data_IF_440059233144
#
_entry.id   IF_440059233144
#
_cell.length_a   1.000
_cell.length_b   1.000
_cell.length_c   1.000
_cell.angle_alpha   90.00
_cell.angle_beta   90.00
_cell.angle_gamma   90.00
#
_symmetry.space_group_name_H-M   'P 1'
#
loop_
_entity.id
_entity.type
_entity.pdbx_description
1 polymer ?
#
# COMPACT_ATOMS: atom_id res chain seq x y z
N UNK A 1 -6.62 13.88 7.11
CA UNK A 1 -6.72 12.71 7.14
C UNK A 1 -6.23 11.48 7.40
N UNK A 2 -5.98 10.26 7.84
CA UNK A 2 -5.53 9.53 8.26
C UNK A 2 -5.13 8.83 6.98
N UNK A 3 -3.39 8.60 6.45
CA UNK A 3 -2.48 8.39 5.97
C UNK A 3 -2.34 6.61 5.76
N UNK A 4 -2.60 6.10 4.58
CA UNK A 4 -2.29 4.07 4.80
C UNK A 4 -1.32 4.00 3.29
N UNK A 5 -0.18 3.65 3.86
CA UNK A 5 0.24 2.85 2.26
C UNK A 5 0.07 1.71 2.29
N UNK A 6 -0.20 0.87 1.07
CA UNK A 6 -0.38 -0.52 0.97
C UNK A 6 0.46 -1.31 -0.25
N UNK A 7 0.93 -2.27 0.51
CA UNK A 7 2.27 -2.88 -0.31
C UNK A 7 1.50 -4.14 -1.20
N UNK A 8 1.50 -3.59 -2.34
CA UNK A 8 1.31 -4.37 -3.53
C UNK A 8 -0.60 -4.79 -3.98
N UNK A 9 0.19 -5.19 -5.49
CA UNK A 9 -1.18 -4.78 -6.62
C UNK A 9 -2.52 -6.10 -6.31
N UNK A 10 -2.36 -6.90 -5.47
CA UNK A 10 -3.05 -8.05 -5.65
C UNK A 10 -4.47 -7.73 -5.29
N UNK A 11 -5.27 -8.91 -5.44
CA UNK A 11 -6.97 -8.99 -5.60
C UNK A 11 -7.07 -8.08 -3.79
N UNK A 12 -6.15 -8.79 -2.52
CA UNK A 12 -6.49 -8.25 -1.43
C UNK A 12 -5.86 -6.63 -1.36
N UNK A 13 -4.46 -6.01 -1.66
CA UNK A 13 -4.39 -4.77 -1.37
C UNK A 13 -5.27 -4.01 -2.49
N UNK A 14 -5.65 -4.27 -2.97
CA UNK A 14 -6.47 -3.17 -4.40
C UNK A 14 -7.95 -3.08 -3.53
N UNK A 15 -8.68 -4.74 -2.74
CA UNK A 15 -10.02 -4.06 -1.64
C UNK A 15 -9.73 -3.54 -0.51
N UNK A 16 -8.57 -3.23 -0.48
CA UNK A 16 -8.04 -2.97 1.23
C UNK A 16 -7.94 -1.27 0.38
N UNK A 17 -7.82 -1.07 -0.58
CA UNK A 17 -7.53 0.30 -1.26
C UNK A 17 -8.44 0.95 -1.42
N UNK A 18 -9.38 0.45 -1.67
CA UNK A 18 -10.87 1.00 -2.29
C UNK A 18 -12.03 0.56 -0.73
N UNK A 19 -11.52 -0.14 0.42
CA UNK A 19 -12.24 0.32 1.67
C UNK A 19 -11.60 1.30 2.52
N UNK A 20 -10.41 1.39 2.96
CA UNK A 20 -9.64 2.80 3.52
C UNK A 20 -10.59 4.12 2.54
N UNK A 21 -10.16 3.58 1.53
CA UNK A 21 -10.44 4.93 0.76
C UNK A 21 -11.89 5.23 0.91
N UNK A 22 -12.89 4.42 0.73
CA UNK A 22 -14.52 5.12 1.59
C UNK A 22 -14.47 5.16 2.67
N UNK A 23 -13.73 5.25 3.46
CA UNK A 23 -13.30 5.13 4.96
C UNK A 23 -13.15 6.27 5.22
N UNK A 24 -12.52 7.08 4.00
CA UNK A 24 -11.81 8.43 4.50
C UNK A 24 -10.28 8.68 4.44
N UNK A 25 -9.50 7.73 4.54
CA UNK A 25 -8.19 7.84 4.57
C UNK A 25 -7.61 8.36 2.86
N UNK A 26 -6.36 9.05 3.17
CA UNK A 26 -5.66 9.08 2.26
C UNK A 26 -4.87 7.73 1.85
N UNK A 27 -4.80 6.99 0.76
CA UNK A 27 -4.59 5.78 0.24
C UNK A 27 -3.78 6.21 -0.75
N UNK A 28 -2.34 5.39 -0.70
CA UNK A 28 -1.65 5.30 -1.45
C UNK A 28 -1.00 3.49 -1.39
N UNK A 29 -0.73 3.09 -2.51
CA UNK A 29 -0.70 1.64 -2.75
C UNK A 29 0.12 1.35 -3.81
N UNK A 30 1.68 0.78 -3.67
CA UNK A 30 2.83 0.63 -4.06
C UNK A 30 2.73 -0.88 -4.60
N UNK A 31 3.23 -1.74 -5.81
CA UNK A 31 4.34 -2.86 -5.86
C UNK A 31 5.38 -2.61 -6.33
N UNK A 32 6.35 -3.30 -6.18
CA UNK A 32 7.86 -3.58 -6.58
C UNK A 32 8.19 -3.69 -8.16
N UNK A 33 7.19 -4.17 -8.72
CA UNK A 33 7.07 -4.29 -10.23
C UNK A 33 6.42 -3.51 -10.78
N UNK A 34 6.43 -3.38 -12.18
CA UNK A 34 5.96 -2.97 -13.42
C UNK A 34 5.82 -3.94 -14.46
N UNK A 35 4.50 -3.85 -14.99
CA UNK A 35 4.02 -4.96 -16.48
C UNK A 35 2.66 -4.17 -16.33
N UNK A 36 2.37 -4.10 -18.19
CA UNK A 36 1.10 -3.56 -18.43
C UNK A 36 -0.13 -3.77 -17.84
N UNK A 37 0.07 -5.01 -17.51
CA UNK A 37 -1.45 -5.52 -16.51
C UNK A 37 -1.17 -4.06 -15.02
N UNK A 38 -0.64 -4.45 -14.59
CA UNK A 38 -0.34 -3.28 -13.91
C UNK A 38 -0.46 -2.17 -13.93
N UNK A 39 0.22 -1.12 -14.88
CA UNK A 39 0.25 -0.23 -15.63
C UNK A 39 -1.51 0.07 -15.89
N UNK A 40 -2.34 -0.72 -16.23
CA UNK A 40 -4.18 -0.75 -16.57
C UNK A 40 -4.70 -0.34 -15.01
N UNK A 41 -4.00 -1.47 -14.21
CA UNK A 41 -4.73 -1.53 -12.74
C UNK A 41 -4.59 -0.27 -12.02
N UNK A 42 -3.35 0.70 -12.35
CA UNK A 42 -2.39 1.80 -11.56
C UNK A 42 -3.90 2.85 -12.40
N UNK A 43 -3.71 2.92 -14.09
CA UNK A 43 -5.22 3.62 -14.63
C UNK A 43 -6.48 3.58 -13.86
N UNK A 44 -7.16 2.83 -14.12
CA UNK A 44 -8.18 1.99 -12.77
C UNK A 44 -8.28 3.01 -11.76
N UNK A 45 -7.37 2.78 -11.00
CA UNK A 45 -7.02 2.99 -9.25
C UNK A 45 -6.65 4.33 -9.31
N UNK A 46 -6.47 5.09 -10.03
CA UNK A 46 -5.95 6.60 -10.62
C UNK A 46 -7.55 7.16 -10.87
N UNK A 47 -8.21 6.87 -11.44
CA UNK A 47 -9.79 7.37 -11.50
C UNK A 47 -10.95 7.14 -10.24
N UNK A 48 -10.13 5.61 -9.75
CA UNK A 48 -11.12 5.91 -8.21
C UNK A 48 -10.51 7.22 -7.33
N UNK A 49 -9.52 7.67 -7.55
CA UNK A 49 -8.43 8.75 -6.74
C UNK A 49 -7.75 7.78 -5.73
N UNK A 50 -7.61 6.68 -6.09
CA UNK A 50 -6.22 6.33 -5.40
C UNK A 50 -4.92 6.22 -6.06
N UNK A 51 -3.63 6.97 -5.61
CA UNK A 51 -2.47 6.82 -5.84
C UNK A 51 -2.12 5.57 -5.98
N UNK A 52 -1.04 5.47 -6.98
CA UNK A 52 -0.63 3.96 -7.38
C UNK A 52 0.90 4.30 -8.19
N UNK A 53 1.90 3.45 -6.99
CA UNK A 53 3.27 3.82 -7.32
C UNK A 53 3.77 2.48 -7.90
N UNK A 54 3.85 2.33 -9.32
CA UNK A 54 4.76 1.16 -9.66
C UNK A 54 6.32 1.28 -9.86
N UNK A 55 7.13 -0.20 -9.57
CA UNK A 55 8.10 -0.09 -9.83
C UNK A 55 8.87 0.70 -8.14
N UNK A 56 8.03 0.84 -7.39
CA UNK A 56 8.55 1.63 -6.02
C UNK A 56 8.66 0.72 -5.10
N UNK A 57 10.07 0.92 -4.15
CA UNK A 57 10.43 0.38 -3.41
C UNK A 57 9.69 1.16 -1.80
N UNK A 58 8.72 0.70 -0.93
CA UNK A 58 8.58 0.89 0.05
C UNK A 58 9.20 1.61 1.10
N UNK A 59 9.47 2.93 1.47
CA UNK A 59 9.77 3.20 2.43
C UNK A 59 9.40 4.07 3.68
N UNK A 60 8.79 4.00 5.07
CA UNK A 60 8.00 4.29 5.53
C UNK A 60 8.31 5.38 5.96
N UNK A 61 7.11 6.64 6.10
CA UNK A 61 7.12 7.73 5.93
C UNK A 61 6.54 8.65 7.44
N UNK A 62 7.23 9.15 7.96
CA UNK A 62 6.72 9.58 9.67
C UNK A 62 5.07 10.29 9.62
N UNK A 63 4.50 10.31 8.48
CA UNK A 63 3.12 10.69 8.68
C UNK A 63 2.13 9.79 8.54
N UNK A 64 3.03 8.66 7.98
CA UNK A 64 1.73 7.13 7.85
C UNK A 64 0.90 7.35 9.75
N UNK A 65 -0.53 6.80 8.66
CA UNK A 65 -0.38 6.02 10.36
C UNK A 65 -0.79 4.22 10.02
N UNK A 66 -0.62 3.66 9.16
CA UNK A 66 -1.12 2.62 8.50
C UNK A 66 -0.35 2.43 7.80
N UNK A 67 -0.09 0.88 7.83
CA UNK A 67 0.96 0.21 6.68
C UNK A 67 0.30 -1.32 6.96
N UNK A 68 -0.64 -1.43 5.08
CA UNK A 68 -1.53 -2.58 4.77
C UNK A 68 0.11 -3.18 4.05
N UNK A 69 -0.18 -4.64 4.49
CA UNK A 69 0.80 -5.65 3.59
C UNK A 69 -0.05 -6.37 2.31
N UNK A 70 0.05 -6.48 1.51
CA UNK A 70 -0.82 -7.94 0.89
C UNK A 70 0.26 -9.09 0.97
N UNK A 71 -0.80 -10.64 0.91
CA UNK A 71 -0.07 -11.32 0.96
C UNK A 71 1.03 -11.44 -0.26
N UNK A 72 2.06 -12.49 -0.01
CA UNK A 72 2.91 -12.60 -0.65
C UNK A 72 4.10 -11.33 -0.89
N UNK A 73 4.04 -10.95 0.29
CA UNK A 73 4.62 -9.69 0.47
C UNK A 73 5.81 -10.18 1.59
N UNK A 74 7.43 -10.02 1.78
CA UNK A 74 7.66 -10.73 3.07
C UNK A 74 7.67 -9.56 4.39
N UNK A 75 7.27 -9.89 5.09
CA UNK A 75 6.38 -9.68 6.88
C UNK A 75 7.95 -9.09 6.98
N UNK A 76 9.19 -9.29 7.21
CA UNK A 76 10.18 -8.97 8.02
C UNK A 76 11.30 -8.06 6.96
N UNK A 77 10.57 -7.48 5.45
CA UNK A 77 11.54 -6.72 5.07
C UNK A 77 11.95 -5.41 6.08
N UNK A 78 13.22 -4.84 5.88
CA UNK A 78 13.70 -3.96 6.43
C UNK A 78 12.66 -3.05 6.89
N UNK A 79 11.99 -1.61 5.56
CA UNK A 79 11.18 -1.15 5.63
C UNK A 79 9.41 -1.75 6.64
N UNK A 80 9.54 -2.48 6.44
CA UNK A 80 8.40 -3.21 7.82
C UNK A 80 8.73 -3.56 9.05
N UNK A 81 10.24 -3.47 9.42
CA UNK A 81 10.50 -3.49 10.64
C UNK A 81 11.03 -2.21 10.87
N UNK A 82 11.27 -1.14 10.20
CA UNK A 82 11.44 0.39 10.65
C UNK A 82 10.06 0.69 10.84
N UNK A 83 8.89 0.88 10.05
CA UNK A 83 7.49 1.02 10.42
C UNK A 83 7.51 1.12 11.63
N UNK A 84 7.10 -0.21 11.96
CA UNK A 84 6.62 -0.85 13.47
C UNK A 84 7.87 -0.11 14.74
N UNK A 85 9.07 0.06 14.20
CA UNK A 85 9.83 0.50 15.36
C UNK A 85 9.61 2.32 15.58
N UNK A 86 8.90 2.89 14.40
CA UNK A 86 8.63 4.26 14.44
C UNK A 86 7.34 4.10 14.92
N UNK A 87 6.58 3.04 15.29
CA UNK A 87 4.81 3.23 15.96
C UNK A 87 4.31 3.43 14.89
N UNK A 88 4.34 3.21 13.41
CA UNK A 88 3.02 3.41 12.59
C UNK A 88 2.57 1.80 12.61
N UNK A 89 1.19 1.81 12.70
CA UNK A 89 0.41 0.45 12.61
C UNK A 89 1.01 -0.58 11.27
N UNK A 90 0.92 -1.66 11.47
CA UNK A 90 1.29 -2.53 10.59
C UNK A 90 0.46 -3.61 10.25
N UNK A 91 -0.36 -3.82 9.15
CA UNK A 91 -1.42 -5.14 9.74
C UNK A 91 -1.00 -5.78 7.78
N UNK A 92 -1.02 -7.06 7.92
CA UNK A 92 -1.33 -8.07 7.03
C UNK A 92 -1.21 -9.66 7.33
N UNK A 93 -1.60 -10.70 6.14
CA UNK A 93 -1.76 -11.83 6.79
C UNK A 93 -0.39 -12.44 6.75
N UNK A 94 -0.39 -12.87 8.11
CA UNK A 94 0.90 -13.73 8.61
C UNK A 94 1.11 -14.94 8.03
#
# INVERSE_FOLDING_TARGET
MPKTHIIGLGKSGIAAARLLKKNGWEVELSDRNTSDSLEQQQQNLTQEGITVKLGYSFEPETSLDLVVVSPGVPWDIPPLQRARESGIETIGEM
#
